data_IF_156386422345
#
_entry.id   IF_156386422345
#
_cell.length_a   1.000
_cell.length_b   1.000
_cell.length_c   1.000
_cell.angle_alpha   90.00
_cell.angle_beta   90.00
_cell.angle_gamma   90.00
#
_symmetry.space_group_name_H-M   'P 1'
#
loop_
_entity.id
_entity.type
_entity.pdbx_description
1 polymer ?
#
# COMPACT_ATOMS: atom_id res chain seq x y z
N UNK A 1 -27.26 -7.22 -44.33
CA UNK A 1 -27.01 -7.71 -42.39
C UNK A 1 -28.79 -7.93 -41.89
N UNK A 2 -28.89 -9.05 -41.67
CA UNK A 2 -29.89 -9.58 -40.92
C UNK A 2 -29.56 -8.80 -39.24
N UNK A 3 -31.06 -8.20 -39.17
CA UNK A 3 -31.16 -6.92 -38.00
C UNK A 3 -30.44 -8.20 -36.57
N UNK A 4 -30.84 -9.35 -36.56
CA UNK A 4 -30.00 -10.05 -35.76
C UNK A 4 -28.19 -10.20 -35.42
N UNK A 5 -27.88 -9.81 -36.20
CA UNK A 5 -26.30 -9.60 -36.66
C UNK A 5 -26.07 -8.37 -35.50
N UNK A 6 -26.89 -7.20 -36.14
CA UNK A 6 -26.28 -5.64 -34.99
C UNK A 6 -26.56 -5.93 -33.73
N UNK A 7 -27.92 -7.10 -33.34
CA UNK A 7 -28.40 -6.92 -32.09
C UNK A 7 -26.77 -8.13 -31.24
N UNK A 8 -26.80 -9.04 -32.15
CA UNK A 8 -25.20 -10.09 -31.56
C UNK A 8 -23.83 -8.85 -31.63
N UNK A 9 -23.54 -7.92 -32.29
CA UNK A 9 -22.73 -7.16 -32.31
C UNK A 9 -22.62 -6.25 -30.94
N UNK A 10 -23.80 -5.71 -30.48
CA UNK A 10 -24.38 -4.66 -29.76
C UNK A 10 -24.18 -5.40 -28.53
N UNK A 11 -24.75 -6.83 -28.39
CA UNK A 11 -24.53 -7.45 -27.33
C UNK A 11 -22.87 -7.71 -26.54
N UNK A 12 -22.36 -8.60 -28.06
CA UNK A 12 -20.52 -8.10 -27.54
C UNK A 12 -19.55 -7.03 -26.98
N UNK A 13 -19.99 -6.08 -27.74
CA UNK A 13 -19.56 -4.82 -27.52
C UNK A 13 -20.00 -4.03 -25.60
N UNK A 14 -21.38 -4.60 -25.45
CA UNK A 14 -21.75 -4.59 -24.24
C UNK A 14 -21.06 -5.53 -23.43
N UNK A 15 -20.87 -6.15 -23.48
CA UNK A 15 -20.22 -7.53 -22.69
C UNK A 15 -18.30 -6.97 -22.39
N UNK A 16 -18.04 -6.56 -23.73
CA UNK A 16 -16.22 -6.29 -24.08
C UNK A 16 -16.41 -4.87 -22.74
N UNK A 17 -17.62 -3.63 -22.55
CA UNK A 17 -17.88 -2.95 -22.33
C UNK A 17 -17.56 -2.88 -20.67
N UNK A 18 -17.93 -3.90 -20.26
CA UNK A 18 -18.04 -4.69 -18.32
C UNK A 18 -16.91 -4.68 -18.14
N UNK A 19 -16.35 -5.46 -19.12
CA UNK A 19 -14.57 -6.65 -19.14
C UNK A 19 -13.87 -4.94 -18.77
N UNK A 20 -13.58 -4.67 -19.49
CA UNK A 20 -12.78 -3.16 -19.78
C UNK A 20 -12.40 -2.26 -18.36
N UNK A 21 -13.88 -1.71 -17.59
CA UNK A 21 -14.08 -1.24 -16.68
C UNK A 21 -13.76 -2.22 -15.08
N UNK A 22 -13.92 -3.79 -15.24
CA UNK A 22 -13.33 -4.25 -14.50
C UNK A 22 -11.94 -3.99 -14.57
N UNK A 23 -11.01 -3.90 -15.58
CA UNK A 23 -9.17 -4.41 -15.08
C UNK A 23 -8.99 -2.71 -14.78
N UNK A 24 -9.70 -1.52 -14.86
CA UNK A 24 -9.11 -0.05 -14.15
C UNK A 24 -9.20 -0.14 -12.70
N UNK A 25 -9.76 -1.77 -11.88
CA UNK A 25 -9.91 -1.15 -10.49
C UNK A 25 -8.70 -2.33 -9.95
N UNK A 26 -7.83 -2.06 -10.55
CA UNK A 26 -6.02 -2.87 -10.27
C UNK A 26 -5.55 -1.67 -9.09
N UNK A 27 -5.97 -1.06 -8.19
CA UNK A 27 -4.75 -0.04 -7.05
C UNK A 27 -4.09 -0.07 -7.34
N UNK A 28 -3.00 0.00 -8.07
CA UNK A 28 -1.62 0.81 -8.03
C UNK A 28 -1.37 1.34 -7.12
N UNK A 29 0.25 0.76 -6.28
CA UNK A 29 0.77 1.30 -5.39
C UNK A 29 1.47 3.06 -6.18
N UNK A 30 1.14 3.97 -5.25
CA UNK A 30 1.59 5.38 -5.45
C UNK A 30 2.03 5.78 -4.59
N UNK A 31 3.44 6.54 -4.41
CA UNK A 31 4.30 7.24 -3.91
C UNK A 31 3.43 8.47 -2.31
N UNK A 32 4.21 8.59 -1.38
CA UNK A 32 3.27 9.73 -1.00
C UNK A 32 3.33 11.14 -1.50
N UNK A 33 4.11 11.79 -2.27
CA UNK A 33 3.74 12.86 -3.08
C UNK A 33 2.50 12.76 -3.71
N UNK A 34 1.94 11.79 -4.60
CA UNK A 34 0.73 11.48 -5.04
C UNK A 34 -0.70 11.71 -4.15
N UNK A 35 -0.11 11.08 -3.28
CA UNK A 35 -1.34 10.54 -1.79
C UNK A 35 -1.68 11.98 -1.70
N UNK A 36 -0.46 12.37 -1.02
CA UNK A 36 -0.93 13.73 -0.77
C UNK A 36 -1.44 15.34 -1.77
N UNK A 37 -1.08 15.58 -3.06
CA UNK A 37 -1.31 15.92 -3.96
C UNK A 37 -3.49 15.67 -4.36
N UNK A 38 -3.60 14.40 -3.84
CA UNK A 38 -5.47 14.43 -3.89
C UNK A 38 -5.56 13.57 -2.80
N UNK A 39 -5.65 14.69 -1.45
CA UNK A 39 -6.34 13.75 -0.20
C UNK A 39 -7.60 13.64 -0.15
N UNK A 40 -8.49 13.76 -1.02
CA UNK A 40 -9.68 13.02 -0.95
C UNK A 40 -9.82 11.98 -1.38
N UNK A 41 -9.00 11.46 -1.79
CA UNK A 41 -9.01 9.93 -2.44
C UNK A 41 -8.20 8.91 -1.45
N UNK A 42 -8.53 7.65 -1.73
CA UNK A 42 -7.93 6.43 -1.39
C UNK A 42 -6.57 5.62 -2.17
N UNK A 43 -5.40 5.64 -1.61
CA UNK A 43 -4.70 5.65 -2.14
C UNK A 43 -3.84 3.96 -1.26
N UNK A 44 -2.83 3.08 -2.35
CA UNK A 44 -2.22 2.30 -1.78
C UNK A 44 -1.14 2.77 -1.87
N UNK A 45 -0.02 2.88 -0.57
CA UNK A 45 1.37 3.15 -0.37
C UNK A 45 2.11 2.35 -0.17
N UNK A 46 3.05 1.82 -1.02
CA UNK A 46 4.15 0.88 -0.52
C UNK A 46 5.65 1.51 -0.16
N UNK A 47 6.03 1.06 0.86
CA UNK A 47 7.63 1.72 1.51
C UNK A 47 8.26 0.74 2.87
N UNK A 48 8.64 1.37 3.02
CA UNK A 48 9.80 0.52 3.90
C UNK A 48 9.70 1.46 5.71
N UNK A 49 9.54 0.96 6.74
CA UNK A 49 9.81 1.56 8.45
C UNK A 49 10.53 1.89 8.25
N UNK A 50 10.75 3.59 8.75
CA UNK A 50 12.15 4.30 8.99
C UNK A 50 12.14 3.94 10.37
N UNK A 51 13.47 2.71 10.50
CA UNK A 51 13.28 2.36 12.12
C UNK A 51 14.71 3.51 12.41
N UNK A 52 15.26 4.75 12.35
CA UNK A 52 15.53 5.79 12.84
C UNK A 52 14.89 6.31 13.75
N UNK A 53 13.23 6.41 13.37
CA UNK A 53 12.52 7.32 13.91
C UNK A 53 11.78 6.43 14.84
N UNK A 54 10.80 6.92 15.77
CA UNK A 54 10.41 5.99 17.45
C UNK A 54 9.08 5.60 16.74
N UNK A 55 8.68 4.25 17.18
CA UNK A 55 7.29 4.13 16.60
C UNK A 55 6.46 4.22 17.75
N UNK A 56 5.29 5.53 17.65
CA UNK A 56 4.91 5.88 18.78
C UNK A 56 3.50 4.69 19.41
N UNK A 57 3.38 4.11 20.12
CA UNK A 57 2.01 3.57 20.25
C UNK A 57 1.57 3.77 22.05
N UNK A 58 0.55 4.36 22.43
CA UNK A 58 -0.14 4.56 23.82
C UNK A 58 -1.25 3.88 23.94
N UNK A 59 -1.63 2.38 24.14
CA UNK A 59 -2.66 1.93 24.60
C UNK A 59 -3.16 2.16 25.82
N UNK A 60 -2.85 3.84 26.22
CA UNK A 60 -3.20 4.35 27.69
C UNK A 60 -4.52 4.80 27.22
N UNK A 61 -3.75 5.80 26.12
CA UNK A 61 -4.24 6.91 25.17
C UNK A 61 -5.72 6.32 23.88
N UNK A 62 -5.03 5.68 23.07
CA UNK A 62 -5.76 4.75 21.86
C UNK A 62 -5.21 3.96 21.31
N UNK A 63 -5.72 2.55 22.01
CA UNK A 63 -5.18 1.53 21.61
C UNK A 63 -5.43 1.12 20.33
N UNK A 64 -5.80 1.79 19.15
CA UNK A 64 -5.99 1.89 17.95
C UNK A 64 -5.34 2.53 16.90
N UNK A 65 -4.63 3.02 17.78
CA UNK A 65 -3.79 4.33 17.02
C UNK A 65 -1.99 3.91 17.16
N UNK A 66 -1.67 3.27 16.49
CA UNK A 66 -0.20 3.37 16.02
C UNK A 66 0.49 4.70 15.17
N UNK A 67 1.53 5.25 15.59
CA UNK A 67 2.29 6.55 14.56
C UNK A 67 3.52 6.01 14.55
N UNK A 68 4.07 5.83 13.28
CA UNK A 68 5.30 5.79 12.59
C UNK A 68 5.69 6.50 11.24
N UNK A 69 7.10 6.33 11.12
CA UNK A 69 7.90 7.05 10.39
C UNK A 69 7.41 6.16 8.64
N UNK A 70 6.93 6.23 7.36
CA UNK A 70 7.40 5.58 6.28
C UNK A 70 8.16 6.40 5.13
N UNK A 71 9.38 5.36 4.85
CA UNK A 71 9.52 6.27 3.60
C UNK A 71 8.85 5.34 2.46
N UNK A 72 8.53 6.04 1.46
CA UNK A 72 8.08 5.31 -0.09
C UNK A 72 9.23 5.22 -1.11
N UNK A 73 8.65 4.58 -1.95
CA UNK A 73 9.63 4.07 -2.91
C UNK A 73 10.41 5.03 -3.74
N UNK A 74 10.12 6.50 -3.74
CA UNK A 74 10.53 7.73 -4.62
C UNK A 74 11.80 8.56 -3.14
N UNK A 75 11.65 7.68 -2.29
CA UNK A 75 12.43 8.05 -1.13
C UNK A 75 11.65 9.19 -0.32
N UNK A 76 10.47 9.68 -0.24
CA UNK A 76 9.53 10.47 0.91
C UNK A 76 9.23 9.82 1.89
N UNK A 77 9.81 10.67 2.84
CA UNK A 77 9.40 10.06 4.02
C UNK A 77 8.19 11.04 4.87
N UNK A 78 7.32 10.14 5.29
CA UNK A 78 5.80 11.06 5.48
C UNK A 78 5.68 10.10 7.36
N UNK A 79 4.77 10.69 8.10
CA UNK A 79 4.24 10.36 8.83
C UNK A 79 3.23 9.24 8.56
N UNK A 80 2.98 8.32 9.26
CA UNK A 80 2.04 7.28 9.38
C UNK A 80 0.88 6.93 10.53
N UNK A 81 -0.31 7.49 10.44
CA UNK A 81 -1.14 6.96 11.72
C UNK A 81 -2.06 6.11 11.11
N UNK A 82 -1.78 4.79 11.34
CA UNK A 82 -2.24 3.58 11.50
C UNK A 82 -4.12 3.63 12.26
N UNK A 83 -4.78 3.29 12.12
CA UNK A 83 -5.86 2.76 13.19
C UNK A 83 -6.18 1.70 13.51
N UNK A 84 -5.02 0.94 14.05
CA UNK A 84 -5.01 0.09 14.63
C UNK A 84 -4.03 -0.03 15.52
N UNK A 85 -3.87 -1.31 16.74
CA UNK A 85 -2.83 -1.44 17.65
C UNK A 85 -1.36 -1.90 16.32
N UNK A 86 -0.51 -1.57 17.53
CA UNK A 86 1.09 -1.81 16.56
C UNK A 86 0.70 -3.13 16.38
N UNK A 87 1.39 -3.38 14.72
CA UNK A 87 1.55 -4.31 14.49
C UNK A 87 3.09 -5.83 14.87
N UNK A 88 2.34 -6.91 14.97
CA UNK A 88 3.84 -8.05 16.04
C UNK A 88 5.12 -7.51 14.67
N UNK A 89 6.11 -7.09 14.90
CA UNK A 89 6.92 -7.38 13.45
C UNK A 89 7.18 -6.00 12.94
N UNK A 90 6.53 -4.85 13.13
CA UNK A 90 6.55 -3.90 12.02
C UNK A 90 7.93 -3.63 11.65
N UNK A 91 8.86 -3.68 12.84
CA UNK A 91 10.77 -2.90 12.67
C UNK A 91 11.24 -4.27 12.18
N UNK A 92 10.58 -5.69 11.70
CA UNK A 92 11.34 -6.68 11.21
C UNK A 92 10.65 -6.82 9.24
N UNK A 93 9.79 -6.30 9.28
CA UNK A 93 8.96 -5.81 7.82
C UNK A 93 10.02 -5.21 6.82
N UNK A 94 10.25 -5.86 5.49
CA UNK A 94 10.83 -5.68 4.47
C UNK A 94 10.35 -4.80 3.48
N UNK A 95 8.70 -4.74 3.58
CA UNK A 95 7.82 -3.74 3.22
C UNK A 95 7.06 -3.50 3.91
N UNK A 96 5.89 -2.51 3.94
CA UNK A 96 4.93 -1.99 3.87
C UNK A 96 3.65 -1.77 2.96
N UNK A 97 2.55 -2.18 2.84
CA UNK A 97 1.44 -1.45 1.85
C UNK A 97 0.51 -0.83 3.23
N UNK A 98 0.67 0.49 3.09
CA UNK A 98 -0.79 0.87 3.40
C UNK A 98 -1.43 1.19 2.03
N UNK A 99 -2.98 1.36 3.09
CA UNK A 99 -4.08 1.74 2.09
C UNK A 99 -4.81 2.39 3.40
N UNK A 100 -4.98 4.09 2.24
CA UNK A 100 -5.60 4.84 3.10
C UNK A 100 -5.80 6.49 2.40
N UNK A 101 -5.67 7.77 3.29
CA UNK A 101 -5.95 8.62 2.71
C UNK A 101 -4.89 9.80 3.23
N UNK A 102 -4.41 10.57 2.49
CA UNK A 102 -3.22 11.98 3.13
C UNK A 102 -4.55 13.19 3.66
N UNK A 103 -3.88 13.15 4.77
CA UNK A 103 -4.00 14.76 4.69
C UNK A 103 -3.35 15.76 4.95
N UNK A 104 -3.24 17.10 5.26
CA UNK A 104 -2.51 17.90 5.09
C UNK A 104 -1.38 18.01 6.03
N UNK A 105 -1.74 16.86 6.83
CA UNK A 105 -0.22 16.55 8.16
C UNK A 105 0.96 15.16 7.35
N UNK A 106 -0.31 13.97 7.84
CA UNK A 106 0.23 12.98 7.70
C UNK A 106 -0.61 12.07 6.76
N UNK A 107 -0.50 11.16 6.47
CA UNK A 107 -0.93 9.54 6.05
C UNK A 107 -1.99 9.15 6.85
N UNK A 108 -2.98 9.35 6.68
CA UNK A 108 -4.22 8.10 7.34
C UNK A 108 -4.67 6.77 7.32
N UNK A 109 -3.72 5.57 7.69
CA UNK A 109 -3.89 4.29 7.20
C UNK A 109 -5.04 3.15 8.02
N UNK A 110 -6.17 3.35 7.38
CA UNK A 110 -7.46 2.28 7.71
C UNK A 110 -6.42 0.59 7.89
N UNK A 111 -5.75 0.53 6.62
CA UNK A 111 -5.25 -0.81 6.48
C UNK A 111 -3.36 -1.04 6.04
N UNK A 112 -3.25 -1.99 6.26
CA UNK A 112 -1.84 -2.31 6.40
C UNK A 112 -1.88 -3.74 5.88
N UNK A 113 -0.72 -4.17 5.52
CA UNK A 113 -0.20 -5.15 5.02
C UNK A 113 1.58 -5.54 4.93
N UNK A 114 2.13 -5.89 5.70
CA UNK A 114 3.24 -6.29 5.84
C UNK A 114 3.51 -7.73 4.98
N UNK A 115 5.07 -7.34 4.73
CA UNK A 115 5.26 -8.25 3.97
C UNK A 115 6.73 -8.64 4.86
N UNK A 116 6.73 -10.03 4.85
CA UNK A 116 7.52 -10.73 5.81
C UNK A 116 8.47 -11.09 4.79
N UNK A 117 10.44 -10.89 5.25
CA UNK A 117 11.25 -11.49 4.52
C UNK A 117 10.98 -12.79 4.05
N UNK A 118 11.33 -12.87 2.26
CA UNK A 118 11.27 -14.94 1.98
C UNK A 118 11.64 -15.64 2.47
N UNK A 119 11.45 -16.80 2.64
CA UNK A 119 12.97 -17.87 3.10
C UNK A 119 13.96 -17.51 1.77
N UNK A 120 13.87 -17.33 0.81
CA UNK A 120 14.98 -17.37 -0.04
C UNK A 120 15.79 -16.07 -0.27
N UNK A 121 15.46 -15.30 0.59
CA UNK A 121 16.64 -14.02 0.62
C UNK A 121 17.69 -14.37 1.44
N UNK A 122 17.71 -15.21 2.59
CA UNK A 122 18.41 -15.75 3.39
C UNK A 122 19.37 -16.04 2.77
N UNK A 123 19.93 -16.70 1.76
CA UNK A 123 20.92 -17.30 1.02
C UNK A 123 21.94 -16.52 0.23
N UNK A 124 22.04 -15.12 0.61
CA UNK A 124 22.98 -14.03 0.21
C UNK A 124 24.02 -13.84 1.50
N UNK A 125 23.53 -14.75 2.62
CA UNK A 125 24.62 -13.90 3.70
C UNK A 125 25.70 -15.16 4.36
N UNK A 126 26.38 -16.07 3.29
CA UNK A 126 26.99 -16.94 3.67
C UNK A 126 28.33 -17.19 2.99
N UNK A 127 28.46 -16.04 2.30
CA UNK A 127 29.77 -16.08 1.58
C UNK A 127 30.60 -14.62 2.08
N UNK A 128 31.21 -14.55 3.31
CA UNK A 128 32.41 -13.89 3.93
C UNK A 128 32.73 -14.44 4.77
N UNK A 129 33.50 -15.90 5.20
CA UNK A 129 33.80 -16.26 6.34
C UNK A 129 35.26 -17.42 6.17
N UNK A 130 36.07 -16.89 5.11
CA UNK A 130 37.53 -17.22 5.15
C UNK A 130 38.05 -16.55 4.17
N UNK A 131 38.64 -15.60 5.13
CA UNK A 131 40.27 -14.99 4.28
C UNK A 131 41.16 -14.45 5.66
#
# INVERSE_FOLDING_TARGET
MKRTHIVLLLLVAGLMGTFVASITSTSRSVGFGVAFADPDTEYKVSGTLVTDMPVEYNPQQNTNLTKFHMQDREGVVREVWLEKAKPTGLERSESIDLYGKANDTHFRATEMLMKCPSKYNEQNHLVEADA
#
